data_IF_302617266210
#
_entry.id   IF_302617266210
#
_cell.length_a   1.000
_cell.length_b   1.000
_cell.length_c   1.000
_cell.angle_alpha   90.00
_cell.angle_beta   90.00
_cell.angle_gamma   90.00
#
_symmetry.space_group_name_H-M   'P 1'
#
loop_
_entity.id
_entity.type
_entity.pdbx_description
1 polymer ?
#
# COMPACT_ATOMS: atom_id res chain seq x y z
N UNK A 1 -9.18 -19.09 23.05
CA UNK A 1 -9.96 -18.15 22.20
C UNK A 1 -8.57 -17.07 22.48
N UNK A 2 -7.63 -16.82 21.55
CA UNK A 2 -7.01 -16.13 21.26
C UNK A 2 -7.75 -13.94 21.41
N UNK A 3 -7.11 -13.16 22.57
CA UNK A 3 -7.87 -11.78 22.42
C UNK A 3 -7.72 -10.85 20.91
N UNK A 4 -8.27 -10.56 20.58
CA UNK A 4 -7.94 -9.36 19.29
C UNK A 4 -8.36 -8.21 19.98
N UNK A 5 -7.21 -7.06 19.85
CA UNK A 5 -7.28 -5.95 19.65
C UNK A 5 -7.52 -4.95 18.32
N UNK A 6 -8.66 -4.35 18.60
CA UNK A 6 -9.20 -3.79 17.49
C UNK A 6 -8.72 -2.63 17.74
N UNK A 7 -7.72 -2.08 16.68
CA UNK A 7 -7.04 -0.71 16.16
C UNK A 7 -7.90 0.14 15.05
N UNK A 8 -8.49 1.14 15.78
CA UNK A 8 -9.65 2.33 14.46
C UNK A 8 -8.37 3.75 15.04
N UNK A 9 -7.01 3.71 14.43
CA UNK A 9 -6.37 4.83 14.14
C UNK A 9 -7.35 6.07 13.18
N UNK A 10 -7.70 5.45 12.26
CA UNK A 10 -8.07 6.11 11.01
C UNK A 10 -9.35 5.77 10.75
N UNK A 11 -10.90 6.35 10.97
CA UNK A 11 -11.88 6.20 10.85
C UNK A 11 -12.05 6.34 9.14
N UNK A 12 -12.33 5.13 8.28
CA UNK A 12 -13.49 4.16 8.48
C UNK A 12 -12.50 3.00 8.18
N UNK A 13 -11.16 3.04 8.41
CA UNK A 13 -10.70 1.66 8.75
C UNK A 13 -10.21 1.13 9.83
N UNK A 14 -10.87 -0.43 9.82
CA UNK A 14 -10.55 -1.16 11.50
C UNK A 14 -9.04 -2.05 11.34
N UNK A 15 -8.28 -1.77 11.56
CA UNK A 15 -6.53 -3.04 12.08
C UNK A 15 -7.24 -3.87 12.89
N UNK A 16 -7.31 -4.99 12.81
CA UNK A 16 -7.48 -6.48 13.76
C UNK A 16 -5.93 -7.03 14.36
N UNK A 17 -5.36 -6.61 15.15
CA UNK A 17 -4.02 -7.83 15.62
C UNK A 17 -4.53 -8.89 16.61
N UNK A 18 -3.79 -9.52 17.16
CA UNK A 18 -3.77 -10.45 18.07
C UNK A 18 -3.12 -10.11 18.94
N UNK A 19 -3.41 -9.84 20.29
CA UNK A 19 -2.92 -9.60 21.40
C UNK A 19 -2.27 -10.59 21.94
N UNK A 20 -0.89 -10.30 22.56
CA UNK A 20 0.16 -10.73 23.02
C UNK A 20 0.89 -11.48 21.74
N UNK A 21 1.12 -11.16 20.64
CA UNK A 21 1.33 -11.73 19.27
C UNK A 21 2.86 -10.48 19.55
N UNK A 22 3.52 -11.37 19.19
CA UNK A 22 5.18 -10.38 19.12
C UNK A 22 5.07 -9.42 17.65
N UNK A 23 4.78 -10.33 16.76
CA UNK A 23 4.89 -9.87 15.45
C UNK A 23 3.55 -8.58 14.96
N UNK A 24 2.24 -9.19 15.60
CA UNK A 24 1.29 -7.98 15.59
C UNK A 24 1.63 -7.14 16.43
N UNK A 25 2.32 -7.04 17.50
CA UNK A 25 2.82 -5.87 18.64
C UNK A 25 3.51 -4.77 17.76
N UNK A 26 4.43 -5.64 17.22
CA UNK A 26 5.15 -4.48 16.26
C UNK A 26 4.36 -3.86 14.98
N UNK A 27 3.68 -4.78 14.54
CA UNK A 27 2.71 -4.06 13.20
C UNK A 27 1.88 -2.56 13.83
N UNK A 28 1.44 -2.82 15.08
CA UNK A 28 1.17 -2.06 16.09
C UNK A 28 1.31 -0.50 16.15
N UNK A 29 3.05 -0.80 16.77
CA UNK A 29 4.29 0.58 16.89
C UNK A 29 4.05 1.08 15.63
N UNK A 30 4.80 0.68 14.89
CA UNK A 30 5.28 0.84 13.13
C UNK A 30 4.34 1.65 12.42
N UNK A 31 2.72 0.96 12.76
CA UNK A 31 1.48 1.69 11.88
C UNK A 31 1.52 2.78 13.20
N UNK A 32 1.38 2.91 14.53
CA UNK A 32 1.23 3.85 15.07
C UNK A 32 1.78 5.13 14.95
N UNK A 33 3.38 4.49 14.73
CA UNK A 33 4.47 5.66 14.32
C UNK A 33 4.31 6.23 13.29
N UNK A 34 4.01 5.46 12.44
CA UNK A 34 3.81 6.00 11.10
C UNK A 34 2.16 7.62 10.91
N UNK A 35 1.37 6.86 10.86
CA UNK A 35 0.23 7.59 11.26
C UNK A 35 0.72 9.30 12.38
N UNK A 36 0.89 8.91 13.49
CA UNK A 36 1.62 9.80 13.86
C UNK A 36 2.59 11.47 13.60
N UNK A 37 3.42 10.68 12.61
CA UNK A 37 4.67 10.70 12.11
C UNK A 37 4.76 11.94 11.20
N UNK A 38 3.82 10.92 10.12
CA UNK A 38 3.74 11.40 8.65
C UNK A 38 2.45 12.05 8.21
N UNK A 39 1.39 11.34 9.33
CA UNK A 39 0.30 11.81 8.79
C UNK A 39 -0.47 11.55 6.88
N UNK A 40 -0.29 10.57 7.24
CA UNK A 40 -0.32 10.38 5.19
C UNK A 40 -1.53 10.74 4.95
N UNK A 41 -1.30 11.25 3.12
CA UNK A 41 -2.37 11.43 2.54
C UNK A 41 -2.89 10.30 1.82
N UNK A 42 -2.56 9.54 1.84
CA UNK A 42 -3.35 7.98 1.29
C UNK A 42 -3.26 7.37 2.75
N UNK A 43 -4.44 7.61 3.68
CA UNK A 43 -4.72 6.63 4.35
C UNK A 43 -5.30 5.38 3.52
N UNK A 44 -5.96 4.89 2.57
CA UNK A 44 -6.42 3.49 2.12
C UNK A 44 -5.08 2.81 2.05
N UNK A 45 -4.14 3.50 1.32
CA UNK A 45 -2.83 2.83 1.21
C UNK A 45 -2.05 2.53 2.33
N UNK A 46 -1.89 3.25 3.27
CA UNK A 46 -1.29 3.21 4.68
C UNK A 46 -1.82 1.65 5.21
N UNK A 47 -2.95 2.01 5.26
CA UNK A 47 -4.01 0.65 5.81
C UNK A 47 -3.74 -0.69 5.34
N UNK A 48 -3.42 -0.60 3.83
CA UNK A 48 -3.82 -1.56 3.11
C UNK A 48 -2.53 -2.65 3.35
N UNK A 49 -1.56 -1.66 3.33
CA UNK A 49 0.20 -2.28 3.47
C UNK A 49 -0.14 -2.84 4.81
N UNK A 50 -0.60 -2.04 6.13
CA UNK A 50 -0.31 -2.85 7.43
C UNK A 50 -1.30 -3.80 7.44
N UNK A 51 -2.41 -3.83 7.32
CA UNK A 51 -3.54 -4.90 7.23
C UNK A 51 -3.07 -6.10 6.30
N UNK A 52 -2.06 -5.76 5.21
CA UNK A 52 -1.90 -6.96 4.44
C UNK A 52 -0.68 -7.73 4.78
N UNK A 53 0.15 -6.76 5.51
CA UNK A 53 0.90 -7.64 6.31
C UNK A 53 0.69 -8.27 7.29
N UNK A 54 -0.36 -7.88 8.16
CA UNK A 54 -0.89 -8.46 9.43
C UNK A 54 -1.18 -9.76 9.44
N UNK A 55 -1.97 -10.39 8.89
CA UNK A 55 -2.82 -12.03 9.34
C UNK A 55 -2.38 -12.99 7.87
N UNK A 56 -1.43 -13.00 6.59
CA UNK A 56 -0.39 -13.73 6.04
C UNK A 56 0.27 -14.31 6.61
N UNK A 57 0.64 -14.20 7.60
CA UNK A 57 1.11 -15.02 8.87
C UNK A 57 0.85 -16.10 9.45
N UNK A 58 -0.23 -16.52 9.67
CA UNK A 58 -1.18 -16.69 10.42
C UNK A 58 -1.73 -18.49 9.70
N UNK A 59 -2.49 -18.94 10.38
CA UNK A 59 -2.33 -20.22 10.03
C UNK A 59 -3.96 -20.26 9.43
N UNK A 60 -4.42 -18.74 9.66
CA UNK A 60 -5.79 -18.22 8.73
C UNK A 60 -5.47 -17.71 7.69
N UNK A 61 -6.30 -18.32 7.22
CA UNK A 61 -6.10 -18.23 5.73
C UNK A 61 -7.29 -17.38 4.91
N UNK A 62 -7.82 -16.80 5.42
CA UNK A 62 -8.64 -15.31 5.46
C UNK A 62 -8.07 -14.25 6.38
N UNK A 63 -9.20 -13.37 5.55
CA UNK A 63 -9.25 -12.02 6.25
C UNK A 63 -10.68 -12.05 7.28
N UNK A 64 -10.30 -11.00 8.87
CA UNK A 64 -11.18 -11.36 9.87
C UNK A 64 -12.42 -10.41 8.98
N UNK A 65 -13.57 -11.28 9.65
CA UNK A 65 -14.68 -10.27 8.59
C UNK A 65 -14.78 -8.80 9.25
N UNK A 66 -14.31 -8.67 9.91
CA UNK A 66 -14.69 -7.04 10.15
C UNK A 66 -13.36 -6.34 9.47
N UNK A 67 -12.50 -7.07 8.75
CA UNK A 67 -11.58 -6.11 8.19
C UNK A 67 -11.60 -6.62 6.85
N UNK A 68 -12.43 -7.10 6.05
CA UNK A 68 -13.26 -7.51 5.08
C UNK A 68 -13.42 -6.06 4.28
N UNK A 69 -14.26 -5.59 5.21
CA UNK A 69 -15.35 -4.16 4.67
C UNK A 69 -14.13 -3.31 4.33
N UNK A 70 -12.97 -3.30 5.30
CA UNK A 70 -12.32 -1.75 5.75
C UNK A 70 -11.55 -2.22 4.47
N UNK A 71 -10.72 -3.44 4.32
CA UNK A 71 -9.75 -3.68 2.95
C UNK A 71 -11.03 -2.89 1.64
N UNK A 72 -11.67 -3.70 1.47
CA UNK A 72 -12.47 -3.28 -0.02
C UNK A 72 -12.89 -1.81 0.11
N UNK A 73 -13.07 -1.01 1.50
CA UNK A 73 -13.32 -0.14 1.50
C UNK A 73 -11.83 0.77 0.90
N UNK A 74 -11.00 0.53 1.85
CA UNK A 74 -9.31 1.14 0.98
C UNK A 74 -9.19 0.90 -0.15
N UNK A 75 -9.02 -0.34 -1.12
CA UNK A 75 -9.03 -0.47 -2.19
C UNK A 75 -10.02 0.71 -3.34
N UNK A 76 -11.24 0.43 -2.70
CA UNK A 76 -11.63 1.75 -3.68
C UNK A 76 -11.51 2.94 -3.27
N UNK A 77 -11.13 3.55 -2.21
CA UNK A 77 -10.95 4.78 -2.42
C UNK A 77 -9.33 4.95 -3.06
N UNK A 78 -8.33 4.10 -2.72
CA UNK A 78 -7.24 3.58 -3.10
C UNK A 78 -7.56 3.93 -5.18
N UNK A 79 -8.25 3.18 -5.70
CA UNK A 79 -8.55 3.22 -6.95
C UNK A 79 -9.52 4.21 -7.37
N UNK A 80 -9.58 5.24 -6.83
CA UNK A 80 -10.81 6.15 -7.39
C UNK A 80 -10.03 6.69 -8.81
N UNK A 81 -10.37 7.09 -9.98
CA UNK A 81 -12.07 7.04 -9.77
C UNK A 81 -13.34 5.73 -10.04
N UNK A 82 -12.54 4.51 -10.43
CA UNK A 82 -12.87 3.64 -10.44
C UNK A 82 -13.80 2.79 -9.15
N UNK A 83 -14.94 2.59 -9.20
CA UNK A 83 -15.87 1.93 -7.89
C UNK A 83 -15.63 0.34 -8.55
N UNK A 84 -14.56 0.13 -6.87
CA UNK A 84 -13.96 -1.23 -6.86
C UNK A 84 -14.33 -2.23 -5.64
N UNK A 85 -15.04 -1.55 -4.68
CA UNK A 85 -15.69 -1.81 -3.83
C UNK A 85 -16.47 -3.08 -3.76
N UNK A 86 -17.27 -3.35 -4.70
CA UNK A 86 -18.34 -4.55 -4.93
C UNK A 86 -17.57 -5.85 -4.73
N UNK A 87 -16.37 -5.46 -6.32
CA UNK A 87 -15.69 -6.86 -6.28
C UNK A 87 -14.67 -7.26 -5.66
N UNK A 88 -14.20 -6.30 -4.26
CA UNK A 88 -13.86 -6.96 -3.10
C UNK A 88 -14.73 -7.55 -2.28
N UNK A 89 -15.52 -6.58 -1.57
CA UNK A 89 -16.36 -7.02 -0.64
C UNK A 89 -16.85 -8.70 -1.02
N UNK A 90 -17.13 -8.97 -2.47
CA UNK A 90 -17.48 -10.16 -3.09
C UNK A 90 -16.34 -11.28 -2.68
N UNK A 91 -15.22 -10.79 -3.38
CA UNK A 91 -14.28 -12.16 -3.25
C UNK A 91 -13.51 -12.18 -1.78
N UNK A 92 -12.95 -11.25 -1.16
CA UNK A 92 -12.19 -11.31 0.02
C UNK A 92 -13.19 -11.69 1.00
N UNK A 93 -14.29 -12.48 0.68
CA UNK A 93 -15.10 -13.58 1.69
C UNK A 93 -14.58 -15.03 1.73
N UNK A 94 -14.84 -15.01 0.01
CA UNK A 94 -14.86 -16.42 -0.54
C UNK A 94 -13.15 -17.27 -0.70
N UNK A 95 -12.72 -16.60 -1.54
CA UNK A 95 -10.90 -17.11 -1.54
C UNK A 95 -10.28 -16.51 0.12
N UNK A 96 -9.50 -17.67 -0.10
CA UNK A 96 -8.56 -17.71 0.98
C UNK A 96 -7.76 -15.86 0.46
N UNK A 97 -6.74 -15.77 1.29
CA UNK A 97 -5.79 -14.37 1.32
C UNK A 97 -4.84 -14.43 0.19
N UNK A 98 -4.06 -15.90 -0.42
CA UNK A 98 -3.03 -15.72 -1.36
C UNK A 98 -4.42 -15.64 -2.73
N UNK A 99 -5.24 -16.03 -2.79
CA UNK A 99 -5.79 -16.06 -4.20
C UNK A 99 -6.75 -15.37 -3.80
N UNK A 100 -7.04 -14.21 -3.47
CA UNK A 100 -7.91 -12.71 -3.07
C UNK A 100 -6.56 -12.46 -3.93
N UNK A 101 -5.95 -12.17 -3.08
CA UNK A 101 -4.23 -11.01 -3.66
C UNK A 101 -4.60 -11.19 -5.20
N UNK A 102 -3.76 -12.12 -5.43
CA UNK A 102 -3.21 -12.80 -6.59
C UNK A 102 -4.41 -13.00 -7.84
N UNK A 103 -5.30 -13.19 -7.59
CA UNK A 103 -6.67 -13.71 -8.54
C UNK A 103 -7.38 -12.08 -9.08
N UNK A 104 -7.71 -11.39 -7.88
CA UNK A 104 -8.75 -10.70 -7.74
C UNK A 104 -7.89 -9.01 -7.30
N UNK A 105 -7.40 -9.15 -6.08
CA UNK A 105 -6.81 -7.20 -5.90
C UNK A 105 -5.80 -6.91 -6.57
N UNK A 106 -4.38 -8.18 -7.03
CA UNK A 106 -3.26 -7.51 -8.19
C UNK A 106 -3.99 -7.18 -9.59
N UNK A 107 -4.88 -7.72 -10.03
CA UNK A 107 -5.65 -7.84 -11.75
C UNK A 107 -6.06 -6.04 -11.22
N UNK A 108 -7.48 -6.37 -10.62
CA UNK A 108 -7.73 -4.57 -10.10
C UNK A 108 -6.97 -4.09 -9.99
N UNK A 109 -6.43 -3.78 -8.85
CA UNK A 109 -4.85 -2.82 -8.79
C UNK A 109 -4.23 -2.70 -10.31
N UNK A 110 -3.69 -3.14 -10.69
CA UNK A 110 -2.79 -2.99 -12.13
C UNK A 110 -3.77 -1.88 -13.18
N UNK A 111 -5.21 -2.88 -13.36
CA UNK A 111 -6.36 -2.05 -14.64
C UNK A 111 -6.04 -0.82 -13.66
N UNK A 112 -6.56 -0.40 -12.36
CA UNK A 112 -6.46 1.05 -11.72
C UNK A 112 -5.58 1.85 -11.70
N UNK A 113 -4.75 1.50 -11.58
CA UNK A 113 -3.23 1.84 -11.75
C UNK A 113 -2.86 2.44 -13.47
N UNK A 114 -3.13 1.82 -14.04
CA UNK A 114 -2.91 1.95 -15.74
C UNK A 114 -3.64 3.07 -15.56
N UNK A 115 -4.79 2.86 -15.45
CA UNK A 115 -6.02 4.01 -15.76
C UNK A 115 -5.23 5.49 -14.95
N UNK A 116 -5.69 5.53 -13.63
CA UNK A 116 -4.67 6.71 -13.11
C UNK A 116 -3.20 7.20 -14.12
N UNK A 117 -2.99 6.34 -14.02
CA UNK A 117 -1.55 7.16 -15.16
C UNK A 117 -1.98 7.69 -15.98
N UNK A 118 -2.77 7.31 -16.66
CA UNK A 118 -3.52 7.84 -18.40
C UNK A 118 -4.40 9.55 -17.60
N UNK A 119 -5.41 9.12 -16.27
CA UNK A 119 -6.43 9.93 -16.66
C UNK A 119 -6.49 10.45 -15.46
N UNK A 120 -5.29 10.16 -14.59
CA UNK A 120 -5.20 10.85 -13.02
C UNK A 120 -6.03 10.07 -12.23
N UNK A 121 -6.56 10.08 -11.13
CA UNK A 121 -6.59 9.83 -10.11
C UNK A 121 -8.16 10.85 -9.65
N UNK A 122 -8.49 12.11 -9.78
CA UNK A 122 -9.44 12.94 -10.29
C UNK A 122 -10.05 13.29 -10.96
N UNK A 123 -10.07 12.47 -12.21
CA UNK A 123 -10.69 12.76 -13.66
C UNK A 123 -9.74 13.99 -14.04
N UNK A 124 -8.98 14.76 -14.07
CA UNK A 124 -8.10 15.52 -14.54
C UNK A 124 -6.83 14.63 -15.65
N UNK A 125 -7.18 14.68 -16.69
CA UNK A 125 -6.27 14.60 -17.72
C UNK A 125 -4.90 14.69 -17.41
N UNK A 126 -3.82 13.84 -17.20
CA UNK A 126 -2.65 13.64 -17.06
C UNK A 126 -1.91 14.52 -15.61
N UNK A 127 -3.14 14.16 -14.57
CA UNK A 127 -2.82 14.45 -12.95
C UNK A 127 -1.25 14.16 -12.86
N UNK A 128 -1.02 15.16 -11.66
CA UNK A 128 0.77 14.70 -11.39
C UNK A 128 2.43 14.06 -12.51
N UNK A 129 1.85 14.65 -13.74
CA UNK A 129 3.61 14.39 -14.12
C UNK A 129 4.18 13.69 -14.25
N UNK A 130 5.45 14.05 -14.29
CA UNK A 130 6.88 12.80 -14.20
C UNK A 130 6.83 11.93 -12.04
N UNK A 131 6.07 12.62 -11.63
CA UNK A 131 6.03 11.90 -10.03
C UNK A 131 5.35 10.47 -10.26
N UNK A 132 4.05 10.31 -11.02
CA UNK A 132 3.44 9.12 -11.32
C UNK A 132 4.50 7.99 -11.64
N UNK A 133 5.58 8.35 -12.25
CA UNK A 133 6.68 6.80 -12.54
C UNK A 133 7.26 7.05 -10.96
N UNK A 134 7.87 7.47 -9.97
CA UNK A 134 8.57 6.91 -8.71
C UNK A 134 7.48 6.50 -7.60
N UNK A 135 6.00 6.88 -7.88
CA UNK A 135 4.95 6.59 -7.19
C UNK A 135 4.26 5.23 -7.69
N UNK A 136 4.55 4.89 -8.65
CA UNK A 136 3.81 3.63 -9.50
C UNK A 136 4.99 2.44 -8.84
N UNK A 137 6.50 2.98 -9.19
CA UNK A 137 7.17 2.30 -8.84
C UNK A 137 7.51 1.57 -7.02
N UNK A 138 7.50 2.77 -6.53
CA UNK A 138 6.79 2.63 -4.99
C UNK A 138 5.80 1.56 -4.39
N UNK A 139 4.62 1.58 -5.11
CA UNK A 139 3.56 0.99 -4.63
C UNK A 139 3.66 -0.42 -5.18
N UNK A 140 4.35 -1.04 -6.44
CA UNK A 140 5.12 -1.91 -6.39
C UNK A 140 6.10 -2.95 -5.77
N UNK A 141 6.93 -1.69 -5.41
CA UNK A 141 7.95 -2.15 -4.21
C UNK A 141 7.25 -2.67 -2.82
N UNK A 142 5.82 -1.73 -2.66
CA UNK A 142 5.10 -2.21 -1.35
C UNK A 142 4.36 -3.43 -1.46
N UNK A 143 4.05 -3.61 -2.72
CA UNK A 143 3.28 -4.99 -2.95
C UNK A 143 4.02 -6.19 -2.56
N UNK A 144 5.41 -5.90 -3.45
CA UNK A 144 5.79 -7.27 -3.08
C UNK A 144 6.59 -7.09 -1.41
N UNK A 145 6.86 -6.17 -1.06
CA UNK A 145 7.33 -6.49 0.48
C UNK A 145 5.76 -6.84 1.36
N UNK A 146 4.72 -6.69 0.96
CA UNK A 146 3.58 -7.08 1.67
C UNK A 146 3.61 -9.11 1.11
N UNK A 147 3.25 -9.18 -0.49
CA UNK A 147 3.44 -10.54 -0.85
C UNK A 147 4.60 -11.24 -0.04
N UNK A 148 5.59 -11.06 0.23
CA UNK A 148 6.65 -11.71 0.98
C UNK A 148 6.74 -11.54 2.34
N UNK A 149 5.25 -11.07 3.05
CA UNK A 149 5.12 -11.31 4.46
C UNK A 149 4.98 -12.88 4.70
N UNK A 150 4.36 -13.34 4.82
CA UNK A 150 4.56 -15.34 5.02
C UNK A 150 6.05 -15.77 4.80
N UNK A 151 7.04 -15.17 4.32
CA UNK A 151 8.24 -16.16 4.06
C UNK A 151 8.91 -15.57 5.10
N UNK A 152 9.14 -13.84 5.74
CA UNK A 152 9.53 -13.31 6.29
C UNK A 152 9.11 -14.02 8.55
N UNK A 153 7.89 -14.31 8.06
CA UNK A 153 7.16 -14.66 9.61
C UNK A 153 7.48 -16.16 9.82
N UNK A 154 7.54 -17.20 8.25
CA UNK A 154 8.08 -18.16 8.37
C UNK A 154 9.17 -18.80 8.84
N UNK A 155 9.76 -18.18 8.07
CA UNK A 155 11.23 -18.31 7.73
C UNK A 155 12.68 -17.99 8.73
N UNK A 156 12.51 -16.46 8.77
CA UNK A 156 13.40 -15.40 9.24
C UNK A 156 13.42 -15.44 10.92
N UNK A 157 14.33 -15.52 11.53
CA UNK A 157 14.51 -15.16 12.78
C UNK A 157 14.06 -13.91 13.37
N UNK A 158 12.93 -13.61 14.36
CA UNK A 158 12.47 -12.73 15.15
C UNK A 158 13.31 -11.82 14.93
N UNK A 159 14.95 -11.67 14.76
CA UNK A 159 15.53 -10.48 15.43
C UNK A 159 15.75 -9.03 13.64
N UNK A 160 14.82 -9.91 12.87
CA UNK A 160 14.66 -9.14 11.48
C UNK A 160 13.98 -8.81 11.07
N UNK A 161 13.03 -9.35 11.90
CA UNK A 161 11.29 -8.61 11.93
C UNK A 161 11.31 -7.13 12.11
N UNK A 162 11.98 -6.76 12.60
CA UNK A 162 12.42 -5.10 12.62
C UNK A 162 13.05 -4.52 12.01
N UNK A 163 13.91 -4.73 10.84
CA UNK A 163 14.82 -4.46 9.95
C UNK A 163 13.14 -4.39 8.70
N UNK A 164 12.71 -5.70 8.72
CA UNK A 164 11.74 -5.79 7.60
C UNK A 164 10.61 -4.53 7.66
N UNK A 165 9.81 -4.75 9.04
CA UNK A 165 8.68 -3.97 9.00
C UNK A 165 9.34 -2.35 8.95
N UNK A 166 10.88 -1.69 8.92
CA UNK A 166 11.49 -0.31 8.93
C UNK A 166 11.44 -0.67 7.50
N UNK A 167 12.07 -1.41 6.72
CA UNK A 167 12.10 -1.49 5.08
C UNK A 167 10.74 -0.56 4.54
N UNK A 168 9.30 -1.56 5.16
CA UNK A 168 8.14 -1.50 4.90
C UNK A 168 7.46 0.58 5.47
N UNK A 169 8.33 0.72 6.40
CA UNK A 169 7.61 1.65 6.94
C UNK A 169 8.46 3.23 6.33
N UNK A 170 9.47 3.01 5.64
CA UNK A 170 9.92 3.93 4.89
C UNK A 170 9.67 3.65 3.64
N UNK A 171 9.61 2.61 2.93
CA UNK A 171 9.25 2.81 1.79
C UNK A 171 7.93 3.18 1.71
N UNK A 172 7.19 3.20 2.64
CA UNK A 172 5.88 3.76 2.76
C UNK A 172 5.82 5.35 2.85
N UNK A 173 6.62 5.75 3.42
CA UNK A 173 6.81 7.36 3.58
C UNK A 173 7.03 7.80 2.01
N UNK A 174 8.37 6.98 1.80
CA UNK A 174 8.84 7.37 0.03
C UNK A 174 7.36 7.58 -0.89
N UNK A 175 6.49 6.49 -0.52
CA UNK A 175 5.45 6.79 -1.55
C UNK A 175 4.32 7.43 -0.79
N UNK A 176 4.05 8.15 0.13
CA UNK A 176 3.43 8.96 0.71
C UNK A 176 3.87 10.19 -0.21
N UNK A 177 5.16 10.75 0.19
CA UNK A 177 5.62 11.50 -0.31
C UNK A 177 5.61 12.02 -2.08
N UNK A 178 5.25 10.87 -3.05
CA UNK A 178 5.73 10.42 -4.54
C UNK A 178 4.41 10.91 -4.59
N UNK A 179 3.23 9.92 -4.00
CA UNK A 179 1.74 10.25 -4.10
C UNK A 179 1.16 11.63 -3.75
N UNK A 180 1.74 12.49 -2.88
CA UNK A 180 1.34 13.74 -2.93
C UNK A 180 1.70 14.75 -4.25
N UNK A 181 2.82 14.40 -3.96
CA UNK A 181 3.93 15.16 -5.17
C UNK A 181 2.63 15.04 -6.67
N UNK A 182 2.51 13.54 -7.13
CA UNK A 182 1.34 12.74 -8.06
C UNK A 182 -0.06 13.46 -8.15
N UNK A 183 -0.64 13.71 -7.00
CA UNK A 183 -1.91 14.52 -6.96
C UNK A 183 -2.12 16.15 -7.06
N UNK A 184 -0.99 16.41 -7.31
CA UNK A 184 -1.04 18.31 -7.70
C UNK A 184 -1.33 18.42 -8.75
N UNK A 185 -2.20 19.56 -8.51
CA UNK A 185 -2.63 20.17 -10.32
C UNK A 185 -1.26 21.31 -10.86
N UNK A 186 -0.89 20.64 -11.09
CA UNK A 186 0.25 21.30 -12.05
C UNK A 186 -0.02 21.83 -13.76
N UNK A 187 0.72 23.07 -14.18
CA UNK A 187 0.48 23.20 -15.32
C UNK A 187 1.40 22.52 -16.40
N UNK A 188 0.66 22.81 -17.47
CA UNK A 188 2.27 21.77 -18.34
C UNK A 188 3.44 21.83 -18.84
N UNK A 189 3.69 23.52 -18.43
CA UNK A 189 5.27 23.66 -18.33
C UNK A 189 6.04 22.92 -17.25
N UNK A 190 5.63 22.58 -16.13
CA UNK A 190 6.05 22.58 -14.69
C UNK A 190 5.92 21.11 -15.22
N UNK A 191 5.06 20.59 -15.71
CA UNK A 191 4.96 18.63 -16.25
C UNK A 191 6.18 18.12 -16.96
N UNK A 192 6.49 19.22 -18.14
CA UNK A 192 7.25 19.14 -19.03
C UNK A 192 8.74 19.65 -18.33
N UNK A 193 8.87 20.39 -17.56
CA UNK A 193 9.96 20.18 -16.35
C UNK A 193 10.43 19.02 -15.53
N UNK A 194 9.38 18.79 -15.01
CA UNK A 194 9.83 17.35 -14.14
C UNK A 194 10.15 16.47 -15.26
N UNK A 195 9.23 15.68 -16.49
CA UNK A 195 9.84 14.98 -16.78
C UNK A 195 11.20 15.10 -17.19
N UNK A 196 11.83 16.63 -17.79
CA UNK A 196 13.20 16.24 -18.24
C UNK A 196 14.11 16.24 -17.66
N UNK A 197 13.75 16.09 -15.97
CA UNK A 197 14.68 16.66 -14.64
C UNK A 197 14.37 14.97 -14.20
N UNK A 198 12.91 14.13 -14.42
CA UNK A 198 13.33 12.72 -14.21
C UNK A 198 14.30 12.14 -15.52
N UNK A 199 14.38 12.27 -16.83
CA UNK A 199 14.84 11.62 -17.70
C UNK A 199 16.54 12.10 -17.35
N UNK A 200 16.92 13.20 -16.92
CA UNK A 200 18.42 13.87 -16.82
C UNK A 200 18.66 12.45 -15.46
N UNK A 201 17.93 13.04 -14.39
CA UNK A 201 18.75 12.34 -12.65
C UNK A 201 19.21 10.91 -13.32
N UNK A 202 17.58 10.31 -14.16
CA UNK A 202 17.55 8.52 -14.50
C UNK A 202 19.21 8.00 -15.05
N UNK A 203 19.50 8.91 -16.67
CA UNK A 203 20.62 9.00 -17.11
C UNK A 203 21.69 9.21 -16.26
N UNK A 204 21.93 10.05 -15.24
CA UNK A 204 22.92 10.38 -14.48
C UNK A 204 23.29 8.93 -13.74
N UNK A 205 22.17 8.90 -12.80
CA UNK A 205 22.42 7.87 -12.44
C UNK A 205 22.95 6.19 -12.91
N UNK A 206 22.13 6.21 -14.34
CA UNK A 206 22.87 5.06 -14.92
C UNK A 206 24.21 5.12 -15.22
N UNK A 207 25.03 6.19 -15.46
CA UNK A 207 26.25 6.71 -16.11
C UNK A 207 27.17 6.65 -14.55
N UNK A 208 26.48 6.60 -13.55
CA UNK A 208 27.31 6.75 -12.47
C UNK A 208 27.25 5.48 -11.93
N UNK A 209 26.69 4.15 -12.44
CA UNK A 209 26.52 2.93 -12.45
C UNK A 209 27.70 2.19 -13.32
N UNK A 210 27.86 2.32 -14.37
CA UNK A 210 28.99 1.97 -15.08
C UNK A 210 29.99 2.73 -15.10
#
# INVERSE_FOLDING_TARGET
MTDKVIHTFCSPYKLILMKNECYHNMIAEYYENFMKTYKPLNLSVTYLVWSGVSFPAFDTYKFPEDMAHSYALAFNTHQRPHKTYSIHVKYIKEYNYRYYLWLIAFPVDVYAHTMQFFWGERDEFLEGGAFFIPYMTSHWVLLALTLFTPFVYAFFPKVTWAPYFSSIYYTLAVHDYCYRMAVRNISLNQRLIEFIGFCYVSYASYQLLI
#
